data_IF_677157174164
#
_entry.id   IF_677157174164
#
_cell.length_a   1.000
_cell.length_b   1.000
_cell.length_c   1.000
_cell.angle_alpha   90.00
_cell.angle_beta   90.00
_cell.angle_gamma   90.00
#
_symmetry.space_group_name_H-M   'P 1'
#
loop_
_entity.id
_entity.type
_entity.pdbx_description
1 polymer ?
#
# COMPACT_ATOMS: atom_id res chain seq x y z
N UNK A 1 -23.17 13.70 7.39
CA UNK A 1 -24.56 13.13 6.87
C UNK A 1 -23.95 11.49 6.93
N UNK A 2 -24.11 10.84 7.38
CA UNK A 2 -23.58 9.42 7.31
C UNK A 2 -23.81 8.63 5.78
N UNK A 3 -25.03 9.22 5.35
CA UNK A 3 -25.25 8.78 4.18
C UNK A 3 -24.53 9.48 3.05
N UNK A 4 -23.42 10.21 3.20
CA UNK A 4 -22.45 10.99 1.85
C UNK A 4 -21.18 10.58 2.39
N UNK A 5 -21.15 9.73 3.27
CA UNK A 5 -19.14 9.13 3.83
C UNK A 5 -18.60 8.17 2.18
N UNK A 6 -17.60 8.31 1.65
CA UNK A 6 -17.60 7.17 0.48
C UNK A 6 -17.10 5.36 1.53
N UNK A 7 -17.75 4.90 0.40
CA UNK A 7 -18.02 3.45 1.16
C UNK A 7 -15.82 3.03 0.91
N UNK A 8 -15.19 3.53 -0.02
CA UNK A 8 -13.76 3.09 0.45
C UNK A 8 -13.31 4.64 0.13
N UNK A 9 -12.20 4.67 0.60
CA UNK A 9 -11.14 6.04 0.96
C UNK A 9 -9.56 4.93 0.51
N UNK A 10 -8.98 5.83 0.08
CA UNK A 10 -7.58 5.44 -0.39
C UNK A 10 -6.56 6.62 0.26
N UNK A 11 -5.69 6.19 0.70
CA UNK A 11 -4.77 7.20 1.49
C UNK A 11 -3.07 6.83 1.47
N UNK A 12 -2.35 7.27 1.29
CA UNK A 12 -1.00 7.14 1.54
C UNK A 12 -0.73 6.06 2.72
N UNK A 13 0.38 5.47 2.81
CA UNK A 13 0.81 4.73 3.67
C UNK A 13 0.98 5.30 5.38
N UNK A 14 -0.41 6.52 5.54
CA UNK A 14 -0.15 6.81 6.84
C UNK A 14 -1.45 6.72 7.87
N UNK A 15 -1.22 5.67 8.66
CA UNK A 15 -2.44 5.18 9.38
C UNK A 15 -3.04 6.73 10.09
N UNK A 16 -4.05 6.95 9.88
CA UNK A 16 -5.31 7.81 10.23
C UNK A 16 -5.97 7.22 11.25
N UNK A 17 -6.11 7.75 12.53
CA UNK A 17 -6.87 7.51 14.03
C UNK A 17 -8.32 7.44 13.26
N UNK A 18 -8.72 8.55 12.71
CA UNK A 18 -10.00 9.38 12.11
C UNK A 18 -10.84 8.38 11.79
N UNK A 19 -10.07 7.86 10.31
CA UNK A 19 -10.61 6.86 9.47
C UNK A 19 -10.88 5.42 10.27
N UNK A 20 -9.68 5.00 10.84
CA UNK A 20 -9.44 3.93 11.92
C UNK A 20 -11.03 3.60 13.15
N UNK A 21 -11.49 4.73 13.34
CA UNK A 21 -12.80 4.86 14.15
C UNK A 21 -14.25 4.25 13.15
N UNK A 22 -14.60 4.06 12.32
CA UNK A 22 -15.35 4.10 11.20
C UNK A 22 -15.03 2.94 9.97
N UNK A 23 -13.63 3.15 9.39
CA UNK A 23 -13.14 2.05 8.48
C UNK A 23 -12.09 0.94 9.20
N UNK A 24 -12.43 -0.04 8.45
CA UNK A 24 -11.20 -1.55 8.58
C UNK A 24 -10.11 -0.37 7.22
N UNK A 25 -9.16 -0.39 8.06
CA UNK A 25 -7.80 -0.38 6.58
C UNK A 25 -6.94 -1.41 6.41
N UNK A 26 -6.58 -1.60 4.92
CA UNK A 26 -5.26 -2.51 4.86
C UNK A 26 -4.50 -1.67 4.00
N UNK A 27 -3.39 -2.08 4.06
CA UNK A 27 -2.18 -2.26 2.92
C UNK A 27 -2.15 -3.00 2.29
N UNK A 28 -1.88 -2.06 1.25
CA UNK A 28 -1.65 -2.78 -0.55
C UNK A 28 -0.13 -2.40 -1.14
N UNK A 29 0.54 -2.95 -2.00
CA UNK A 29 1.70 -2.60 -2.46
C UNK A 29 0.93 -1.95 -3.91
N UNK A 30 0.59 -0.47 -3.98
CA UNK A 30 0.59 0.55 -5.35
C UNK A 30 1.08 -0.16 -6.52
N UNK A 31 2.22 0.49 -6.12
CA UNK A 31 3.55 0.31 -7.17
C UNK A 31 4.80 -0.17 -6.38
N UNK A 32 5.21 -1.33 -7.60
CA UNK A 32 6.65 -2.24 -7.51
C UNK A 32 7.24 -1.48 -9.09
N UNK A 33 8.63 -0.94 -8.81
CA UNK A 33 9.54 -0.10 -9.59
C UNK A 33 10.80 -1.07 -9.32
N UNK A 34 11.63 -1.65 -10.47
CA UNK A 34 12.99 -1.86 -10.14
C UNK A 34 14.08 -0.63 -9.45
N UNK A 35 14.72 -0.30 -8.39
CA UNK A 35 14.83 0.56 -7.82
C UNK A 35 16.52 0.83 -8.23
N UNK A 36 17.11 1.25 -10.44
CA UNK A 36 18.09 1.17 -10.89
C UNK A 36 19.11 2.41 -9.95
N UNK A 37 18.45 2.94 -9.77
CA UNK A 37 18.56 4.36 -9.53
C UNK A 37 19.57 4.25 -7.87
N UNK A 38 19.29 3.25 -7.33
CA UNK A 38 20.11 3.41 -5.84
C UNK A 38 20.70 2.19 -5.96
N UNK A 39 20.86 1.06 -7.13
CA UNK A 39 21.17 0.27 -7.11
C UNK A 39 22.70 0.17 -6.81
N UNK A 40 23.24 -0.50 -5.50
CA UNK A 40 24.86 -0.43 -5.71
C UNK A 40 25.60 -1.94 -6.06
N UNK A 41 26.73 -2.08 -5.94
CA UNK A 41 27.26 -2.71 -7.10
C UNK A 41 26.80 -4.17 -6.58
N UNK A 42 26.38 -4.49 -5.41
CA UNK A 42 25.81 -5.84 -5.30
C UNK A 42 24.68 -6.52 -5.98
N UNK A 43 23.45 -5.22 -5.99
CA UNK A 43 22.61 -5.37 -6.59
C UNK A 43 22.83 -5.76 -8.04
N UNK A 44 23.93 -5.20 -8.83
CA UNK A 44 24.22 -4.98 -10.22
C UNK A 44 24.55 -6.25 -10.63
N UNK A 45 25.56 -6.86 -9.55
CA UNK A 45 25.78 -8.90 -9.59
C UNK A 45 24.90 -9.33 -9.65
N UNK A 46 23.71 -9.11 -8.65
CA UNK A 46 22.42 -10.02 -8.43
C UNK A 46 21.72 -10.42 -9.90
N UNK A 47 21.60 -9.14 -10.49
CA UNK A 47 20.32 -8.78 -11.55
C UNK A 47 21.51 -9.51 -12.72
N UNK A 48 22.81 -9.39 -13.26
CA UNK A 48 23.76 -10.66 -14.01
C UNK A 48 23.48 -11.83 -13.74
N UNK A 49 23.29 -12.29 -12.29
CA UNK A 49 23.50 -13.87 -12.06
C UNK A 49 21.61 -14.23 -11.88
N UNK A 50 20.70 -13.30 -11.47
CA UNK A 50 19.23 -13.71 -10.98
C UNK A 50 18.58 -13.04 -11.91
N UNK A 51 18.82 -11.87 -12.57
CA UNK A 51 18.12 -11.25 -12.89
C UNK A 51 16.82 -10.36 -12.57
N UNK A 52 17.57 -10.17 -11.05
CA UNK A 52 16.86 -9.69 -9.83
C UNK A 52 17.36 -8.58 -9.83
N UNK A 53 16.46 -7.60 -9.52
CA UNK A 53 16.86 -6.14 -8.93
C UNK A 53 15.63 -5.58 -7.56
N UNK A 54 16.41 -5.12 -6.71
CA UNK A 54 16.20 -4.47 -6.23
C UNK A 54 14.98 -3.28 -6.07
N UNK A 55 13.55 -3.38 -5.70
CA UNK A 55 12.51 -3.10 -5.82
C UNK A 55 12.01 -2.10 -4.84
N UNK A 56 11.82 -1.18 -5.22
CA UNK A 56 10.91 0.01 -4.99
C UNK A 56 9.62 -0.45 -4.31
N UNK A 57 8.99 0.04 -3.04
CA UNK A 57 7.31 -0.56 -3.43
C UNK A 57 6.73 0.93 -2.58
N UNK A 58 5.54 1.18 -3.49
CA UNK A 58 5.17 2.05 -2.85
C UNK A 58 3.33 1.36 -2.21
N UNK A 59 3.07 2.13 -1.12
CA UNK A 59 2.31 1.44 -0.28
C UNK A 59 1.31 2.33 -0.43
N UNK A 60 0.10 1.85 -0.26
CA UNK A 60 -1.38 2.44 0.05
C UNK A 60 -2.08 1.71 0.98
N UNK A 61 -3.01 2.60 2.14
CA UNK A 61 -3.73 2.01 2.79
C UNK A 61 -5.37 2.05 2.10
N UNK A 62 -6.06 1.14 1.54
CA UNK A 62 -7.30 1.12 1.33
C UNK A 62 -8.46 0.78 2.53
N UNK A 63 -9.07 1.59 2.91
CA UNK A 63 -9.99 2.07 3.54
C UNK A 63 -11.57 1.56 3.09
N UNK A 64 -12.46 0.64 3.79
CA UNK A 64 -13.56 0.04 3.62
C UNK A 64 -14.34 0.38 4.68
N UNK A 65 -15.58 0.87 4.30
CA UNK A 65 -16.40 1.23 5.96
C UNK A 65 -16.79 -0.09 6.36
N UNK A 66 -16.77 -0.01 7.75
CA UNK A 66 -16.89 -1.33 8.77
C UNK A 66 -17.93 -1.53 8.61
N UNK A 67 -19.22 -1.07 8.47
CA UNK A 67 -20.16 -1.71 8.20
C UNK A 67 -20.77 -2.56 7.13
N UNK A 68 -20.25 -2.13 5.76
CA UNK A 68 -20.14 -3.08 4.52
C UNK A 68 -19.48 -4.55 5.22
N UNK A 69 -18.84 -5.09 5.98
CA UNK A 69 -18.59 -6.14 6.35
C UNK A 69 -19.90 -6.64 7.28
N UNK A 70 -20.49 -8.03 6.59
CA UNK A 70 -21.28 -8.86 7.10
C UNK A 70 -20.68 -9.36 8.79
N UNK A 71 -21.01 -8.97 9.95
CA UNK A 71 -20.91 -9.41 11.15
C UNK A 71 -21.00 -11.44 11.25
N UNK A 72 -20.35 -11.75 11.38
CA UNK A 72 -20.69 -13.42 11.32
C UNK A 72 -21.73 -13.73 12.88
#
# INVERSE_FOLDING_TARGET
DPLNAPDFVVTSNETNPELASAYRGQDFVWRQSPAWEVADFSGWLRWVSLREMPQNQEMIILWARSDLFLDE
#
